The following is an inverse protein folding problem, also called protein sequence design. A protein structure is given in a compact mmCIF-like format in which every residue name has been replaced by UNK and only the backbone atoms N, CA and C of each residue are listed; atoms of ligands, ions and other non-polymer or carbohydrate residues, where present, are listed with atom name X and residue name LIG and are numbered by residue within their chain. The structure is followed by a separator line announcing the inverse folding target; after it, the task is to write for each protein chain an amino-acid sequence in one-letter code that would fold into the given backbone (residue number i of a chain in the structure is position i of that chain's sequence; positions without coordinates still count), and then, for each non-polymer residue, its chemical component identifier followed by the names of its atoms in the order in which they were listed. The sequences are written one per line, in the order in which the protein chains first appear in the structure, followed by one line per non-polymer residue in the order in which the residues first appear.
data_IF_552289890986
#
_entry.id   IF_552289890986
#
_cell.length_a   1.000
_cell.length_b   1.000
_cell.length_c   1.000
_cell.angle_alpha   90.00
_cell.angle_beta   90.00
_cell.angle_gamma   90.00
#
_symmetry.space_group_name_H-M   'P 1'
#
loop_
_entity.id
_entity.type
_entity.pdbx_description
1 polymer ?
2 water ?
#
# COMPACT_ATOMS: atom_id res chain seq x y z
N UNK A 1 -1.56 -6.53 -15.52
CA UNK A 1 -0.42 -7.47 -15.76
C UNK A 1 0.13 -8.08 -14.46
N UNK A 2 0.08 -9.41 -14.34
CA UNK A 2 0.60 -10.08 -13.15
C UNK A 2 -0.40 -10.93 -12.37
N UNK A 3 -0.37 -10.82 -11.04
CA UNK A 3 -1.28 -11.55 -10.16
C UNK A 3 -1.16 -11.00 -8.72
N UNK A 4 -2.29 -10.59 -8.15
CA UNK A 4 -2.32 -10.01 -6.80
C UNK A 4 -2.07 -10.98 -5.66
N UNK A 5 -1.20 -10.57 -4.74
CA UNK A 5 -0.88 -11.38 -3.57
C UNK A 5 -0.97 -10.55 -2.29
N UNK A 6 -1.43 -11.18 -1.22
CA UNK A 6 -1.54 -10.52 0.07
C UNK A 6 -0.38 -10.96 0.91
N UNK A 7 0.47 -10.03 1.30
CA UNK A 7 1.63 -10.38 2.10
C UNK A 7 1.73 -9.47 3.32
N UNK A 8 2.76 -9.71 4.14
CA UNK A 8 3.00 -8.90 5.32
C UNK A 8 4.42 -8.37 5.29
N UNK A 9 4.58 -7.08 5.57
CA UNK A 9 5.90 -6.49 5.59
C UNK A 9 6.30 -6.21 7.03
N UNK A 10 7.49 -6.68 7.40
CA UNK A 10 8.00 -6.52 8.76
C UNK A 10 9.26 -5.64 8.81
N UNK A 11 9.13 -4.47 9.43
CA UNK A 11 10.24 -3.54 9.56
C UNK A 11 10.96 -3.76 10.90
N UNK A 12 11.14 -5.02 11.26
CA UNK A 12 11.81 -5.39 12.49
C UNK A 12 13.14 -4.64 12.65
N UNK A 13 13.95 -4.64 11.59
CA UNK A 13 15.27 -4.00 11.57
C UNK A 13 15.23 -2.49 11.43
N UNK A 14 14.08 -1.88 11.69
CA UNK A 14 13.98 -0.43 11.59
C UNK A 14 13.11 0.09 12.73
N UNK A 15 12.03 0.81 12.44
CA UNK A 15 11.20 1.30 13.54
C UNK A 15 10.40 0.17 14.19
N UNK A 16 10.49 -1.02 13.60
CA UNK A 16 9.81 -2.20 14.12
C UNK A 16 8.33 -2.40 13.84
N UNK A 17 7.75 -1.61 12.93
CA UNK A 17 6.33 -1.79 12.65
C UNK A 17 6.04 -2.97 11.71
N UNK A 18 4.76 -3.25 11.51
CA UNK A 18 4.36 -4.36 10.65
C UNK A 18 3.03 -4.07 9.98
N UNK A 19 3.00 -4.08 8.65
CA UNK A 19 1.75 -3.82 7.96
C UNK A 19 1.49 -4.85 6.87
N UNK A 20 0.24 -4.94 6.42
CA UNK A 20 -0.12 -5.87 5.36
C UNK A 20 -0.21 -5.12 4.04
N UNK A 21 0.12 -5.81 2.95
CA UNK A 21 0.13 -5.19 1.63
C UNK A 21 -0.40 -6.12 0.54
N UNK A 22 -1.15 -5.55 -0.40
CA UNK A 22 -1.65 -6.32 -1.54
C UNK A 22 -1.15 -5.64 -2.81
N UNK A 23 -0.35 -6.37 -3.59
CA UNK A 23 0.17 -5.82 -4.82
C UNK A 23 0.36 -6.92 -5.85
N UNK A 24 0.62 -6.51 -7.09
CA UNK A 24 0.83 -7.46 -8.17
C UNK A 24 2.22 -8.08 -8.05
N UNK A 25 2.28 -9.40 -8.17
CA UNK A 25 3.54 -10.11 -8.03
C UNK A 25 4.52 -9.91 -9.17
N UNK A 26 4.17 -9.11 -10.17
CA UNK A 26 5.12 -8.88 -11.26
C UNK A 26 6.06 -7.76 -10.83
N UNK A 27 5.87 -7.29 -9.61
CA UNK A 27 6.70 -6.24 -9.07
C UNK A 27 8.00 -6.80 -8.50
N UNK A 28 9.06 -5.97 -8.50
CA UNK A 28 10.37 -6.36 -7.97
C UNK A 28 10.28 -6.39 -6.45
N UNK A 29 10.87 -7.40 -5.83
CA UNK A 29 10.85 -7.50 -4.37
C UNK A 29 11.07 -6.11 -3.77
N UNK A 30 11.83 -5.30 -4.50
CA UNK A 30 12.16 -3.94 -4.10
C UNK A 30 10.94 -3.04 -3.87
N UNK A 31 9.90 -3.20 -4.70
CA UNK A 31 8.70 -2.36 -4.57
C UNK A 31 8.17 -2.34 -3.15
N UNK A 32 8.21 -3.49 -2.49
CA UNK A 32 7.75 -3.59 -1.12
C UNK A 32 8.46 -2.55 -0.26
N UNK A 33 9.71 -2.26 -0.59
CA UNK A 33 10.48 -1.30 0.18
C UNK A 33 10.07 0.16 -0.06
N UNK A 34 9.82 0.51 -1.31
CA UNK A 34 9.39 1.87 -1.64
C UNK A 34 8.10 2.15 -0.88
N UNK A 35 7.15 1.24 -1.03
CA UNK A 35 5.87 1.34 -0.38
C UNK A 35 6.03 1.43 1.13
N UNK A 36 6.88 0.57 1.69
CA UNK A 36 7.10 0.56 3.12
C UNK A 36 7.47 1.95 3.62
N UNK A 37 8.43 2.59 2.96
CA UNK A 37 8.86 3.93 3.37
C UNK A 37 7.80 5.01 3.20
N UNK A 38 6.98 4.91 2.16
CA UNK A 38 5.91 5.87 1.92
C UNK A 38 4.88 5.72 3.04
N UNK A 39 4.39 4.50 3.23
CA UNK A 39 3.38 4.21 4.24
C UNK A 39 3.74 4.42 5.72
N UNK A 40 4.94 4.02 6.13
CA UNK A 40 5.33 4.14 7.53
C UNK A 40 6.23 5.32 7.86
N UNK A 41 6.35 5.58 9.16
CA UNK A 41 7.17 6.69 9.67
C UNK A 41 8.59 6.20 9.90
N UNK A 42 9.22 5.75 8.84
CA UNK A 42 10.56 5.22 8.94
C UNK A 42 11.66 6.26 8.77
N UNK A 43 12.05 6.86 9.89
CA UNK A 43 13.11 7.85 9.91
C UNK A 43 14.40 7.06 9.93
N UNK A 44 14.80 6.48 8.80
CA UNK A 44 16.02 5.68 8.79
C UNK A 44 17.18 6.13 7.92
N UNK A 45 17.16 5.88 6.59
CA UNK A 45 16.29 5.25 5.60
C UNK A 45 16.57 3.74 5.41
N UNK A 46 16.23 3.17 4.24
CA UNK A 46 16.49 1.74 4.04
C UNK A 46 17.94 1.44 3.72
N UNK A 47 18.34 0.20 3.93
CA UNK A 47 19.70 -0.22 3.69
C UNK A 47 19.91 -0.63 2.24
N UNK A 48 21.05 -0.24 1.70
CA UNK A 48 21.42 -0.55 0.33
C UNK A 48 21.36 -2.05 0.11
N UNK A 49 21.28 -2.46 -1.15
CA UNK A 49 21.22 -3.88 -1.46
C UNK A 49 19.79 -4.33 -1.59
N UNK A 50 18.91 -3.75 -0.79
CA UNK A 50 17.50 -4.09 -0.79
C UNK A 50 17.28 -5.60 -0.64
N UNK A 51 17.75 -6.16 0.46
CA UNK A 51 17.59 -7.59 0.69
C UNK A 51 16.40 -7.89 1.59
N UNK A 52 15.64 -8.91 1.18
CA UNK A 52 14.45 -9.37 1.88
C UNK A 52 14.58 -10.82 2.30
N UNK A 53 14.00 -11.13 3.45
CA UNK A 53 14.02 -12.48 3.97
C UNK A 53 12.59 -12.93 4.12
N UNK A 54 12.21 -14.03 3.48
CA UNK A 54 10.85 -14.50 3.65
C UNK A 54 10.89 -15.36 4.89
N UNK A 55 10.51 -14.74 5.99
CA UNK A 55 10.51 -15.36 7.30
C UNK A 55 9.97 -16.78 7.38
N UNK A 56 8.73 -16.96 6.92
CA UNK A 56 8.09 -18.26 6.97
C UNK A 56 8.78 -19.31 6.11
N UNK A 57 9.68 -18.87 5.24
CA UNK A 57 10.39 -19.80 4.38
C UNK A 57 11.88 -19.73 4.58
N UNK A 58 12.32 -18.90 5.51
CA UNK A 58 13.75 -18.78 5.76
C UNK A 58 14.61 -18.72 4.50
N UNK A 59 14.27 -17.82 3.59
CA UNK A 59 15.05 -17.65 2.38
C UNK A 59 15.16 -16.16 2.03
N UNK A 60 16.35 -15.72 1.65
CA UNK A 60 16.56 -14.32 1.31
C UNK A 60 16.57 -14.10 -0.21
N UNK A 61 16.02 -12.97 -0.66
CA UNK A 61 15.97 -12.67 -2.07
C UNK A 61 16.53 -11.30 -2.38
N UNK A 62 17.15 -11.18 -3.57
CA UNK A 62 17.72 -9.90 -3.99
C UNK A 62 16.54 -8.98 -4.26
N UNK A 63 16.67 -7.72 -3.86
CA UNK A 63 15.58 -6.78 -4.06
C UNK A 63 15.24 -6.56 -5.52
N UNK A 64 16.03 -7.16 -6.40
CA UNK A 64 15.80 -6.99 -7.83
C UNK A 64 14.90 -8.08 -8.42
N UNK A 65 14.82 -9.22 -7.74
CA UNK A 65 14.01 -10.35 -8.19
C UNK A 65 12.54 -10.00 -8.34
N UNK A 66 11.87 -10.70 -9.24
CA UNK A 66 10.45 -10.47 -9.46
C UNK A 66 9.73 -11.34 -8.43
N UNK A 67 8.83 -10.73 -7.66
CA UNK A 67 8.11 -11.46 -6.62
C UNK A 67 7.58 -12.83 -7.04
N UNK A 68 6.97 -12.91 -8.22
CA UNK A 68 6.45 -14.18 -8.71
C UNK A 68 7.61 -15.17 -8.83
N UNK A 69 8.70 -14.72 -9.43
CA UNK A 69 9.91 -15.53 -9.62
C UNK A 69 10.50 -16.02 -8.28
N UNK A 70 10.01 -15.48 -7.17
CA UNK A 70 10.51 -15.87 -5.86
C UNK A 70 9.50 -16.74 -5.15
N UNK A 71 8.45 -17.11 -5.87
CA UNK A 71 7.41 -17.95 -5.29
C UNK A 71 6.73 -17.30 -4.11
N UNK A 72 6.92 -15.99 -3.96
CA UNK A 72 6.31 -15.25 -2.88
C UNK A 72 4.80 -15.13 -3.12
N UNK A 73 4.01 -15.63 -2.18
CA UNK A 73 2.54 -15.61 -2.30
C UNK A 73 1.86 -15.17 -1.03
N UNK A 74 0.53 -15.14 -1.07
CA UNK A 74 -0.26 -14.74 0.07
C UNK A 74 0.22 -15.49 1.30
N UNK A 75 0.22 -14.83 2.45
CA UNK A 75 0.65 -15.47 3.67
C UNK A 75 2.11 -15.21 3.99
N UNK A 76 2.93 -15.02 2.95
CA UNK A 76 4.35 -14.74 3.14
C UNK A 76 4.62 -13.46 3.94
N UNK A 77 5.64 -13.51 4.79
CA UNK A 77 6.01 -12.36 5.60
C UNK A 77 7.39 -11.95 5.12
N UNK A 78 7.51 -10.73 4.59
CA UNK A 78 8.81 -10.27 4.12
C UNK A 78 9.46 -9.37 5.16
N UNK A 79 10.64 -9.78 5.60
CA UNK A 79 11.39 -9.04 6.59
C UNK A 79 12.40 -8.26 5.78
N UNK A 80 12.32 -6.93 5.83
CA UNK A 80 13.26 -6.09 5.11
C UNK A 80 14.54 -6.07 5.93
N UNK A 81 15.66 -6.38 5.31
CA UNK A 81 16.90 -6.39 6.05
C UNK A 81 17.52 -5.00 5.99
N UNK B 1 -25.27 0.68 -9.05
CA UNK B 1 -24.34 -0.26 -9.75
C UNK B 1 -23.17 -0.63 -8.83
N UNK B 2 -23.44 -1.38 -7.76
CA UNK B 2 -22.40 -1.76 -6.80
C UNK B 2 -22.86 -1.58 -5.36
N UNK B 3 -22.29 -0.62 -4.64
CA UNK B 3 -22.69 -0.34 -3.25
C UNK B 3 -21.98 0.87 -2.62
N UNK B 4 -22.77 1.85 -2.17
CA UNK B 4 -22.24 3.08 -1.57
C UNK B 4 -21.59 2.91 -0.20
N UNK B 5 -20.43 3.54 -0.02
CA UNK B 5 -19.73 3.49 1.25
C UNK B 5 -19.27 4.89 1.66
N UNK B 6 -19.30 5.15 2.96
CA UNK B 6 -18.88 6.42 3.53
C UNK B 6 -17.49 6.21 4.11
N UNK B 7 -16.51 6.90 3.55
CA UNK B 7 -15.14 6.77 4.03
C UNK B 7 -14.54 8.15 4.27
N UNK B 8 -13.30 8.16 4.75
CA UNK B 8 -12.59 9.40 5.03
C UNK B 8 -11.27 9.38 4.28
N UNK B 9 -10.94 10.47 3.60
CA UNK B 9 -9.69 10.55 2.87
C UNK B 9 -8.73 11.46 3.63
N UNK B 10 -7.52 10.99 3.88
CA UNK B 10 -6.53 11.76 4.63
C UNK B 10 -5.30 12.09 3.79
N UNK B 11 -5.11 13.38 3.51
CA UNK B 11 -3.97 13.84 2.72
C UNK B 11 -2.79 14.23 3.60
N UNK B 12 -2.53 13.39 4.61
CA UNK B 12 -1.44 13.59 5.55
C UNK B 12 -0.11 13.85 4.84
N UNK B 13 0.17 13.04 3.83
CA UNK B 13 1.40 13.15 3.08
C UNK B 13 1.41 14.24 2.04
N UNK B 14 0.49 15.19 2.13
CA UNK B 14 0.43 16.28 1.16
C UNK B 14 0.12 17.59 1.87
N UNK B 15 -0.96 18.28 1.52
CA UNK B 15 -1.26 19.53 2.22
C UNK B 15 -1.82 19.26 3.64
N UNK B 16 -1.99 17.99 3.98
CA UNK B 16 -2.48 17.62 5.29
C UNK B 16 -3.97 17.72 5.61
N UNK B 17 -4.82 17.96 4.61
CA UNK B 17 -6.25 18.08 4.86
C UNK B 17 -6.96 16.72 4.98
N UNK B 18 -8.24 16.76 5.36
CA UNK B 18 -9.02 15.55 5.55
C UNK B 18 -10.49 15.77 5.22
N UNK B 19 -11.04 14.98 4.31
CA UNK B 19 -12.45 15.14 3.98
C UNK B 19 -13.16 13.80 3.93
N UNK B 20 -14.49 13.83 4.01
CA UNK B 20 -15.28 12.61 3.96
C UNK B 20 -15.83 12.43 2.56
N UNK B 21 -15.97 11.18 2.13
CA UNK B 21 -16.44 10.89 0.78
C UNK B 21 -17.39 9.71 0.73
N UNK B 22 -18.40 9.79 -0.14
CA UNK B 22 -19.35 8.70 -0.33
C UNK B 22 -19.37 8.36 -1.80
N UNK B 23 -18.95 7.14 -2.13
CA UNK B 23 -18.93 6.70 -3.51
C UNK B 23 -19.21 5.22 -3.58
N UNK B 24 -19.43 4.74 -4.80
CA UNK B 24 -19.71 3.33 -5.02
C UNK B 24 -18.42 2.53 -4.89
N UNK B 25 -18.50 1.42 -4.16
CA UNK B 25 -17.32 0.60 -3.95
C UNK B 25 -16.86 -0.20 -5.17
N UNK B 26 -17.51 -0.03 -6.31
CA UNK B 26 -17.05 -0.76 -7.48
C UNK B 26 -15.95 0.07 -8.13
N UNK B 27 -15.65 1.21 -7.52
CA UNK B 27 -14.61 2.08 -8.02
C UNK B 27 -13.21 1.61 -7.61
N UNK B 28 -12.21 1.91 -8.44
CA UNK B 28 -10.83 1.52 -8.14
C UNK B 28 -10.34 2.40 -7.01
N UNK B 29 -9.59 1.81 -6.08
CA UNK B 29 -9.04 2.58 -4.96
C UNK B 29 -8.53 3.92 -5.48
N UNK B 30 -8.05 3.89 -6.72
CA UNK B 30 -7.53 5.07 -7.39
C UNK B 30 -8.53 6.25 -7.47
N UNK B 31 -9.81 5.96 -7.70
CA UNK B 31 -10.81 7.02 -7.80
C UNK B 31 -10.71 8.02 -6.65
N UNK B 32 -10.54 7.51 -5.43
CA UNK B 32 -10.42 8.37 -4.26
C UNK B 32 -9.38 9.47 -4.51
N UNK B 33 -8.33 9.13 -5.24
CA UNK B 33 -7.28 10.09 -5.52
C UNK B 33 -7.66 11.17 -6.53
N UNK B 34 -8.37 10.79 -7.59
CA UNK B 34 -8.79 11.77 -8.59
C UNK B 34 -9.69 12.78 -7.88
N UNK B 35 -10.66 12.25 -7.14
CA UNK B 35 -11.60 13.07 -6.40
C UNK B 35 -10.85 13.96 -5.43
N UNK B 36 -9.91 13.38 -4.70
CA UNK B 36 -9.13 14.13 -3.74
C UNK B 36 -8.53 15.38 -4.36
N UNK B 37 -7.92 15.23 -5.52
CA UNK B 37 -7.28 16.36 -6.18
C UNK B 37 -8.26 17.40 -6.72
N UNK B 38 -9.43 16.96 -7.18
CA UNK B 38 -10.45 17.88 -7.68
C UNK B 38 -10.98 18.70 -6.50
N UNK B 39 -11.35 18.01 -5.43
CA UNK B 39 -11.92 18.63 -4.24
C UNK B 39 -11.03 19.54 -3.41
N UNK B 40 -9.78 19.13 -3.19
CA UNK B 40 -8.87 19.93 -2.37
C UNK B 40 -7.86 20.78 -3.15
N UNK B 41 -7.24 21.70 -2.43
CA UNK B 41 -6.24 22.60 -3.02
C UNK B 41 -4.88 21.94 -2.97
N UNK B 42 -4.75 20.81 -3.65
CA UNK B 42 -3.49 20.12 -3.62
C UNK B 42 -2.45 20.79 -4.48
N UNK B 43 -1.44 21.32 -3.80
CA UNK B 43 -0.32 22.00 -4.44
C UNK B 43 0.39 21.03 -5.39
N UNK B 44 1.33 20.25 -4.87
CA UNK B 44 2.08 19.28 -5.67
C UNK B 44 1.15 18.25 -6.30
N UNK B 45 1.62 17.56 -7.33
CA UNK B 45 0.79 16.55 -7.98
C UNK B 45 0.79 15.26 -7.14
N UNK B 46 -0.09 14.30 -7.45
CA UNK B 46 -0.16 13.04 -6.71
C UNK B 46 0.98 12.09 -7.02
N UNK B 47 1.57 11.54 -5.97
CA UNK B 47 2.69 10.61 -6.09
C UNK B 47 2.40 9.54 -7.14
N UNK B 48 3.42 9.18 -7.91
CA UNK B 48 3.29 8.17 -8.96
C UNK B 48 2.97 6.81 -8.35
N UNK B 49 2.15 6.02 -9.03
CA UNK B 49 1.78 4.73 -8.48
C UNK B 49 0.82 5.09 -7.37
N UNK B 50 -0.47 4.91 -7.60
CA UNK B 50 -1.50 5.27 -6.63
C UNK B 50 -1.64 4.29 -5.49
N UNK B 51 -0.70 4.31 -4.56
CA UNK B 51 -0.76 3.42 -3.42
C UNK B 51 -1.57 4.06 -2.33
N UNK B 52 -2.28 3.24 -1.57
CA UNK B 52 -3.10 3.75 -0.49
C UNK B 52 -3.04 2.88 0.75
N UNK B 53 -3.09 3.54 1.90
CA UNK B 53 -3.05 2.86 3.17
C UNK B 53 -4.39 2.97 3.88
N UNK B 54 -4.99 1.84 4.23
CA UNK B 54 -6.24 1.92 4.96
C UNK B 54 -5.79 1.90 6.40
N UNK B 55 -5.70 3.09 6.97
CA UNK B 55 -5.23 3.27 8.33
C UNK B 55 -5.73 2.25 9.35
N UNK B 56 -7.03 2.28 9.62
CA UNK B 56 -7.62 1.39 10.61
C UNK B 56 -7.47 -0.11 10.37
N UNK B 57 -6.73 -0.48 9.33
CA UNK B 57 -6.52 -1.90 9.04
C UNK B 57 -5.03 -2.19 8.82
N UNK B 58 -4.19 -1.17 8.95
CA UNK B 58 -2.76 -1.35 8.74
C UNK B 58 -2.51 -2.15 7.47
N UNK B 59 -3.15 -1.75 6.39
CA UNK B 59 -2.95 -2.44 5.14
C UNK B 59 -2.92 -1.47 3.97
N UNK B 60 -2.09 -1.79 2.99
CA UNK B 60 -1.94 -0.96 1.80
C UNK B 60 -2.43 -1.70 0.56
N UNK B 61 -3.15 -1.00 -0.30
CA UNK B 61 -3.66 -1.60 -1.52
C UNK B 61 -3.22 -0.77 -2.72
N UNK B 62 -3.14 -1.40 -3.90
CA UNK B 62 -2.75 -0.69 -5.12
C UNK B 62 -3.94 0.13 -5.57
N UNK B 63 -3.70 1.23 -6.27
CA UNK B 63 -4.80 2.05 -6.77
C UNK B 63 -5.47 1.24 -7.86
N UNK B 64 -4.71 0.26 -8.34
CA UNK B 64 -5.11 -0.68 -9.38
C UNK B 64 -6.42 -1.36 -8.90
N UNK B 65 -6.42 -1.85 -7.66
CA UNK B 65 -7.54 -2.57 -7.04
C UNK B 65 -8.92 -1.98 -7.11
N UNK B 66 -9.87 -2.72 -6.54
CA UNK B 66 -11.28 -2.35 -6.49
C UNK B 66 -11.76 -2.27 -5.05
N UNK B 67 -12.15 -1.08 -4.62
CA UNK B 67 -12.61 -0.89 -3.25
C UNK B 67 -13.24 -2.13 -2.67
N UNK B 68 -14.43 -2.48 -3.15
CA UNK B 68 -15.17 -3.66 -2.67
C UNK B 68 -14.31 -4.86 -2.26
N UNK B 69 -13.29 -5.18 -3.06
CA UNK B 69 -12.41 -6.31 -2.77
C UNK B 69 -11.49 -6.06 -1.57
N UNK B 70 -10.96 -4.85 -1.47
CA UNK B 70 -10.06 -4.50 -0.37
C UNK B 70 -10.79 -4.54 0.96
N UNK B 71 -12.06 -4.93 0.91
CA UNK B 71 -12.86 -5.01 2.10
C UNK B 71 -13.02 -3.67 2.78
N UNK B 72 -12.69 -2.59 2.08
CA UNK B 72 -12.81 -1.26 2.66
C UNK B 72 -14.25 -0.81 2.58
N UNK B 73 -14.86 -0.64 3.74
CA UNK B 73 -16.25 -0.22 3.85
C UNK B 73 -16.36 1.14 4.51
N UNK B 74 -17.44 1.32 5.26
CA UNK B 74 -17.70 2.57 5.95
C UNK B 74 -16.84 2.69 7.19
N UNK B 75 -16.56 3.93 7.57
CA UNK B 75 -15.74 4.18 8.74
C UNK B 75 -14.27 4.16 8.37
N UNK B 76 -13.93 3.38 7.35
CA UNK B 76 -12.54 3.26 6.90
C UNK B 76 -11.89 4.59 6.58
N UNK B 77 -10.62 4.70 6.92
CA UNK B 77 -9.89 5.93 6.67
C UNK B 77 -8.74 5.64 5.71
N UNK B 78 -8.79 6.24 4.53
CA UNK B 78 -7.75 6.03 3.53
C UNK B 78 -6.72 7.16 3.50
N UNK B 79 -5.47 6.78 3.68
CA UNK B 79 -4.34 7.68 3.67
C UNK B 79 -3.73 7.53 2.28
N UNK B 80 -3.72 8.59 1.48
CA UNK B 80 -3.11 8.47 0.15
C UNK B 80 -1.61 8.68 0.33
N UNK B 81 -0.81 7.76 -0.19
CA UNK B 81 0.63 7.87 -0.03
C UNK B 81 1.20 8.87 -1.02
#
# INVERSE_FOLDING_TARGET
HGSYIDITIDLKHYNGSVFDLRLSDYHPVKKVIDIAWQAQSVSMPPREGHWIRVVNKDKVFSGECKLSDCGITNGDRLEIL
HGSYIDITIDLKHYNGSVFDLRLSDYHPVKKVIDIAWQAQSVSMPPREGHWIRVVNKDKVFSGECKLSDCGITNGDRLEIL
#
